data_IF_322217131381
#
_entry.id   IF_322217131381
#
_cell.length_a   1.000
_cell.length_b   1.000
_cell.length_c   1.000
_cell.angle_alpha   90.00
_cell.angle_beta   90.00
_cell.angle_gamma   90.00
#
_symmetry.space_group_name_H-M   'P 1'
#
loop_
_entity.id
_entity.type
_entity.pdbx_description
1 polymer ?
#
# COMPACT_ATOMS: atom_id res chain seq x y z
N UNK A 1 8.68 -18.44 4.55
CA UNK A 1 8.29 -17.63 3.50
C UNK A 1 9.37 -17.52 2.54
N UNK A 2 9.11 -18.75 1.15
CA UNK A 2 10.12 -18.72 0.04
C UNK A 2 9.31 -17.94 -0.76
N UNK A 3 9.88 -16.30 -0.97
CA UNK A 3 9.03 -16.08 -2.37
C UNK A 3 10.70 -15.28 -2.80
N UNK A 4 10.79 -15.66 -4.30
CA UNK A 4 11.74 -15.38 -4.78
C UNK A 4 12.16 -13.97 -5.52
N UNK A 5 11.56 -12.73 -4.59
CA UNK A 5 11.72 -11.63 -4.62
C UNK A 5 11.00 -11.01 -3.30
N UNK A 6 11.45 -9.75 -2.95
CA UNK A 6 10.71 -9.17 -1.67
C UNK A 6 9.89 -8.09 -2.53
N UNK A 7 8.83 -8.33 -1.37
CA UNK A 7 7.73 -6.72 -1.76
C UNK A 7 7.30 -6.95 -0.47
N UNK A 8 6.87 -5.11 -0.87
CA UNK A 8 6.35 -4.20 0.52
C UNK A 8 4.93 -3.90 0.49
N UNK A 9 4.00 -3.61 1.63
CA UNK A 9 2.97 -3.34 1.77
C UNK A 9 3.67 -1.96 2.84
N UNK A 10 2.87 -0.47 2.28
CA UNK A 10 3.42 0.47 2.80
C UNK A 10 2.31 1.16 3.18
N UNK A 11 2.37 1.44 5.03
CA UNK A 11 1.55 2.20 5.36
C UNK A 11 1.94 3.80 5.54
N UNK A 12 1.72 4.53 4.89
CA UNK A 12 1.74 5.99 4.71
C UNK A 12 1.72 6.55 6.43
N UNK A 13 2.28 7.42 6.17
CA UNK A 13 2.15 8.34 7.87
C UNK A 13 1.36 9.26 7.41
N UNK A 14 0.07 9.35 7.83
CA UNK A 14 -0.82 10.39 7.48
C UNK A 14 -0.50 11.91 7.61
N UNK A 15 -0.11 12.01 9.07
CA UNK A 15 0.29 13.61 9.14
C UNK A 15 2.03 14.09 8.07
N UNK A 16 2.21 13.45 8.09
CA UNK A 16 3.64 13.67 6.93
C UNK A 16 3.39 13.65 5.27
N UNK A 17 2.71 12.76 5.15
CA UNK A 17 2.45 12.82 3.76
C UNK A 17 1.12 14.05 3.24
N UNK A 18 -0.02 13.48 4.25
CA UNK A 18 -1.05 14.80 4.40
C UNK A 18 -0.62 16.53 3.84
N UNK A 19 0.46 16.72 5.33
CA UNK A 19 1.48 17.95 5.11
C UNK A 19 2.13 17.95 3.39
N UNK A 20 2.96 16.98 3.08
CA UNK A 20 3.11 17.22 1.73
C UNK A 20 2.23 17.14 0.45
N UNK A 21 0.99 16.75 0.39
CA UNK A 21 0.07 16.86 -0.12
C UNK A 21 -0.62 18.12 -0.19
N UNK A 22 -0.76 18.89 1.09
CA UNK A 22 -1.30 20.23 1.06
C UNK A 22 -0.28 21.37 0.89
N UNK A 23 1.05 21.40 0.65
CA UNK A 23 2.16 21.95 -0.07
C UNK A 23 2.26 21.71 -1.50
N UNK A 24 1.68 20.63 -2.01
CA UNK A 24 1.46 20.59 -3.56
C UNK A 24 0.22 20.84 -4.02
N UNK A 25 -0.73 20.95 -3.06
CA UNK A 25 -2.04 21.63 -3.67
C UNK A 25 -2.97 20.62 -3.87
N UNK A 26 -2.69 19.38 -3.92
CA UNK A 26 -3.60 17.89 -3.84
C UNK A 26 -4.65 18.32 -2.70
N UNK A 27 -5.51 17.83 -3.22
CA UNK A 27 -7.18 17.94 -2.91
C UNK A 27 -7.17 16.31 -2.20
N UNK A 28 -6.97 16.28 -1.00
CA UNK A 28 -7.57 14.92 -0.49
C UNK A 28 -8.72 15.47 1.12
N UNK A 29 -9.57 13.89 1.16
CA UNK A 29 -10.70 13.72 2.65
C UNK A 29 -10.23 13.16 3.22
N UNK A 30 -9.43 11.90 3.01
CA UNK A 30 -9.27 11.07 4.03
C UNK A 30 -7.74 10.42 3.64
N UNK A 31 -7.57 9.59 4.29
CA UNK A 31 -6.60 8.71 4.48
C UNK A 31 -6.63 7.79 3.07
N UNK A 32 -7.37 6.92 2.83
CA UNK A 32 -7.97 6.30 1.47
C UNK A 32 -7.51 6.89 0.56
N UNK A 33 -8.26 8.18 0.10
CA UNK A 33 -8.13 9.32 -0.78
C UNK A 33 -7.04 9.50 -0.68
N UNK A 34 -6.22 10.23 -0.19
CA UNK A 34 -4.59 10.38 0.00
C UNK A 34 -3.78 9.34 -0.34
N UNK A 35 -4.08 7.95 0.00
CA UNK A 35 -3.00 6.65 -0.20
C UNK A 35 -3.41 6.19 -1.76
N UNK A 36 -4.33 6.65 -2.37
CA UNK A 36 -5.00 6.29 -3.80
C UNK A 36 -4.36 7.11 -4.26
N UNK A 37 -4.04 8.65 -4.33
CA UNK A 37 -3.77 8.93 -5.40
C UNK A 37 -2.21 8.88 -6.06
N UNK A 38 -1.99 9.24 -7.47
CA UNK A 38 -1.46 9.17 -8.24
C UNK A 38 0.10 9.82 -7.92
N UNK A 39 -0.31 11.15 -7.20
CA UNK A 39 1.21 11.73 -6.97
C UNK A 39 1.44 11.02 -5.23
N UNK A 40 0.77 10.21 -4.64
CA UNK A 40 0.72 9.93 -3.62
C UNK A 40 2.39 8.82 -3.90
N UNK A 41 1.46 8.00 -5.08
CA UNK A 41 2.57 6.24 -5.55
C UNK A 41 3.64 6.89 -6.13
N UNK A 42 3.71 8.06 -6.92
CA UNK A 42 4.94 8.67 -7.53
C UNK A 42 5.54 9.16 -6.37
N UNK A 43 5.82 9.80 -5.25
CA UNK A 43 6.13 9.87 -4.41
C UNK A 43 6.76 8.54 -3.46
N UNK A 44 6.05 8.04 -3.38
CA UNK A 44 6.61 6.53 -2.56
C UNK A 44 7.57 5.76 -3.88
N UNK A 45 7.03 5.79 -5.23
CA UNK A 45 8.17 5.28 -5.91
C UNK A 45 9.34 5.80 -5.99
N UNK A 46 9.48 6.79 -5.88
CA UNK A 46 10.55 7.56 -6.21
C UNK A 46 11.79 7.31 -4.81
N UNK A 47 10.90 7.43 -3.50
CA UNK A 47 11.52 6.99 -2.21
C UNK A 47 11.84 5.61 -2.31
N UNK A 48 11.09 4.22 -2.76
CA UNK A 48 11.56 3.12 -2.48
C UNK A 48 12.78 2.84 -3.79
N UNK A 49 12.62 3.88 -5.08
CA UNK A 49 13.92 3.43 -5.89
C UNK A 49 14.98 3.74 -5.29
N UNK A 50 15.24 4.72 -4.72
CA UNK A 50 16.38 5.68 -4.00
C UNK A 50 16.74 4.55 -2.94
N UNK A 51 16.49 3.80 -2.22
CA UNK A 51 16.44 3.07 -0.97
C UNK A 51 17.02 1.42 -1.93
N UNK A 52 16.32 1.27 -2.96
CA UNK A 52 17.00 0.17 -3.86
C UNK A 52 18.77 0.48 -4.16
N UNK A 53 18.54 1.39 -4.81
CA UNK A 53 19.68 2.06 -5.62
C UNK A 53 21.20 1.53 -4.43
N UNK A 54 21.23 2.10 -2.92
CA UNK A 54 21.74 1.64 -1.87
C UNK A 54 21.68 0.08 -1.59
N UNK A 55 20.70 -0.94 -2.25
CA UNK A 55 20.48 -1.87 -1.69
C UNK A 55 21.56 -3.00 -2.21
N UNK A 56 22.09 -4.31 -2.14
CA UNK A 56 22.19 -5.64 -2.77
C UNK A 56 21.06 -5.93 -3.84
N UNK A 57 20.94 -6.40 -4.95
CA UNK A 57 20.03 -6.96 -6.16
C UNK A 57 18.69 -8.00 -5.22
N UNK A 58 19.41 -9.08 -4.12
CA UNK A 58 18.53 -9.75 -3.07
C UNK A 58 17.83 -9.41 -2.27
N UNK A 59 17.87 -7.92 -2.03
CA UNK A 59 17.30 -7.17 -0.70
C UNK A 59 16.67 -5.73 -1.17
N UNK A 60 16.29 -5.97 -2.87
CA UNK A 60 15.60 -4.86 -3.51
C UNK A 60 14.10 -4.62 -3.56
N UNK A 61 13.15 -3.87 -2.85
CA UNK A 61 11.91 -4.52 -3.11
C UNK A 61 11.85 -4.45 -4.53
N UNK A 62 11.03 -5.16 -5.52
CA UNK A 62 10.88 -5.87 -6.60
C UNK A 62 9.00 -4.83 -6.64
N UNK A 63 7.94 -5.71 -5.90
CA UNK A 63 6.65 -4.49 -5.67
C UNK A 63 6.35 -4.47 -4.61
N UNK A 64 5.60 -3.15 -4.71
CA UNK A 64 5.29 -2.67 -3.50
C UNK A 64 3.30 -1.80 -3.80
N UNK A 65 2.67 -1.79 -2.46
CA UNK A 65 1.48 -1.03 -2.86
C UNK A 65 1.14 -0.56 -1.06
N UNK A 66 0.15 0.35 -1.74
CA UNK A 66 0.07 1.30 -0.63
C UNK A 66 -1.02 0.49 0.29
N UNK A 67 -1.02 1.04 1.62
CA UNK A 67 -2.40 0.55 2.58
C UNK A 67 -3.28 1.61 2.51
N UNK A 68 -4.80 0.96 2.29
CA UNK A 68 -6.04 1.97 2.23
C UNK A 68 -6.78 2.38 4.42
N UNK A 69 -5.48 2.10 4.79
CA UNK A 69 -5.71 2.40 5.99
C UNK A 69 -4.34 2.42 6.75
N UNK A 70 -4.69 2.93 8.11
CA UNK A 70 -3.27 2.94 9.00
C UNK A 70 -3.57 1.66 9.51
N UNK A 71 -2.51 1.33 10.23
CA UNK A 71 -2.12 -0.22 11.08
C UNK A 71 -2.63 0.65 12.20
N UNK A 72 -3.44 -0.13 13.19
CA UNK A 72 -4.23 0.21 14.44
C UNK A 72 -3.80 -0.94 15.76
N UNK A 73 -3.60 -0.22 16.98
CA UNK A 73 -3.07 -0.95 17.77
C UNK A 73 -3.98 -1.86 18.81
N UNK A 74 -5.27 -1.19 17.93
CA UNK A 74 -6.47 -1.66 18.71
C UNK A 74 -7.12 -2.37 18.23
N UNK A 75 -6.90 -2.65 16.81
CA UNK A 75 -7.06 -3.61 15.59
C UNK A 75 -6.33 -4.80 15.91
N UNK A 76 -5.07 -4.90 16.82
CA UNK A 76 -4.16 -6.09 17.21
C UNK A 76 -3.28 -5.77 15.96
N UNK A 77 -2.90 -5.03 15.10
CA UNK A 77 -2.30 -5.03 13.80
C UNK A 77 -0.32 -4.67 14.32
N UNK A 78 -0.80 -3.56 15.54
CA UNK A 78 0.40 -2.87 16.18
C UNK A 78 0.31 -3.30 17.64
N UNK A 79 1.42 -3.60 18.41
CA UNK A 79 1.67 -3.30 19.66
C UNK A 79 1.22 -1.99 20.30
N UNK A 80 0.64 -1.63 21.42
CA UNK A 80 1.10 -0.31 22.06
C UNK A 80 1.97 0.71 21.57
N UNK A 81 3.47 -0.08 21.34
CA UNK A 81 4.79 0.55 21.04
C UNK A 81 4.69 1.07 19.31
N UNK A 82 3.63 0.50 18.98
CA UNK A 82 3.83 0.88 17.33
C UNK A 82 4.83 -0.20 16.47
N UNK A 83 4.92 -1.17 17.30
CA UNK A 83 5.67 -2.34 16.54
C UNK A 83 4.72 -3.48 15.70
N UNK A 84 4.69 -3.64 14.68
CA UNK A 84 3.96 -4.66 13.87
C UNK A 84 4.04 -6.20 13.93
N UNK A 85 2.43 -6.61 14.76
CA UNK A 85 2.24 -8.10 15.15
C UNK A 85 2.10 -8.48 13.64
N UNK A 86 3.60 -9.42 13.20
CA UNK A 86 3.51 -10.05 12.00
C UNK A 86 2.27 -10.55 11.87
N UNK A 87 2.12 -12.08 12.64
CA UNK A 87 0.94 -12.58 12.53
C UNK A 87 -0.25 -12.84 12.55
N UNK A 88 -0.51 -11.69 13.08
CA UNK A 88 -2.14 -10.72 12.83
C UNK A 88 -2.53 -10.28 11.44
N UNK A 89 -0.74 -9.20 11.00
CA UNK A 89 -1.23 -8.74 9.54
C UNK A 89 -1.35 -9.71 8.65
N UNK A 90 -0.34 -10.93 8.83
CA UNK A 90 -0.14 -12.03 7.89
C UNK A 90 -1.65 -12.42 7.76
N UNK A 91 -2.23 -12.93 8.50
CA UNK A 91 -3.66 -13.41 8.41
C UNK A 91 -4.52 -12.78 8.01
N UNK A 92 -4.86 -11.05 8.49
CA UNK A 92 -5.59 -9.97 8.05
C UNK A 92 -5.72 -9.45 6.45
N UNK A 93 -4.24 -9.45 6.16
CA UNK A 93 -4.02 -9.49 5.02
C UNK A 93 -3.86 -10.21 4.07
N UNK A 94 -3.76 -11.82 4.49
CA UNK A 94 -3.27 -12.62 3.54
C UNK A 94 -3.93 -12.41 1.97
N UNK A 95 -5.16 -12.08 1.42
CA UNK A 95 -5.34 -11.96 0.45
C UNK A 95 -4.38 -10.67 -0.54
N UNK A 96 -4.43 -9.54 0.05
CA UNK A 96 -3.25 -8.29 -0.19
C UNK A 96 -1.80 -9.21 -0.13
N UNK A 97 -1.38 -9.89 0.75
CA UNK A 97 0.27 -10.13 0.29
C UNK A 97 -0.04 -11.32 -0.39
N UNK A 98 -1.07 -12.08 -0.90
CA UNK A 98 -0.91 -13.07 -2.22
C UNK A 98 -0.85 -11.91 -3.28
N UNK A 99 -2.03 -11.67 -3.87
CA UNK A 99 -2.00 -10.40 -4.45
C UNK A 99 -1.13 -10.14 -5.31
N UNK A 100 -0.39 -9.14 -3.87
CA UNK A 100 1.33 -8.94 -4.31
C UNK A 100 2.25 -9.56 -4.71
N UNK A 101 2.20 -10.66 -4.66
CA UNK A 101 3.15 -11.83 -5.05
C UNK A 101 2.44 -12.82 -6.17
N UNK A 102 1.66 -12.29 -6.78
CA UNK A 102 0.67 -12.71 -8.24
C UNK A 102 0.75 -11.59 -9.18
N UNK A 103 0.22 -11.98 -10.44
CA UNK A 103 0.37 -10.49 -11.10
C UNK A 103 -0.98 -9.40 -11.84
N UNK A 104 -1.35 -9.29 -10.85
CA UNK A 104 -2.19 -8.30 -10.49
C UNK A 104 -1.53 -6.87 -10.55
N UNK A 105 -2.07 -5.94 -11.07
CA UNK A 105 -1.87 -4.55 -10.94
C UNK A 105 -2.71 -3.54 -9.58
N UNK A 106 -4.25 -4.33 -9.90
CA UNK A 106 -4.70 -3.63 -8.92
C UNK A 106 -5.39 -5.08 -7.66
N UNK A 107 -5.55 -4.65 -6.52
CA UNK A 107 -6.14 -5.65 -5.50
C UNK A 107 -7.74 -5.17 -5.10
N UNK A 108 -8.86 -5.42 -5.28
CA UNK A 108 -10.20 -5.40 -4.81
C UNK A 108 -10.14 -5.47 -3.13
N UNK A 109 -10.56 -4.58 -2.25
CA UNK A 109 -10.39 -4.58 -1.16
C UNK A 109 -12.25 -4.40 -0.73
N UNK A 110 -12.44 -5.79 -0.31
CA UNK A 110 -13.60 -5.52 0.50
C UNK A 110 -13.87 -6.23 1.76
N UNK A 111 -13.66 -5.34 2.49
CA UNK A 111 -13.49 -5.19 4.08
C UNK A 111 -14.34 -4.47 4.86
N UNK A 112 -14.93 -4.62 5.86
CA UNK A 112 -15.68 -4.22 7.24
C UNK A 112 -15.24 -3.96 8.00
N UNK A 113 -14.76 -2.07 8.15
CA UNK A 113 -13.95 -1.82 8.90
C UNK A 113 -15.65 -1.54 10.30
N UNK A 114 -14.46 -2.08 11.50
CA UNK A 114 -15.50 -1.66 12.69
C UNK A 114 -14.86 -0.61 13.21
N UNK A 115 -15.41 0.46 13.23
CA UNK A 115 -15.32 1.62 14.32
C UNK A 115 -15.15 1.49 15.89
N UNK A 116 -14.98 2.48 16.45
CA UNK A 116 -14.67 2.74 18.03
C UNK A 116 -16.42 2.52 18.53
N UNK A 117 -17.10 3.22 17.77
CA UNK A 117 -18.29 3.18 18.13
C UNK A 117 -19.61 2.23 17.97
N UNK A 118 -18.36 0.61 17.19
CA UNK A 118 -19.53 -0.62 17.19
C UNK A 118 -20.13 -0.27 15.46
N UNK A 119 -20.00 0.42 15.25
CA UNK A 119 -20.24 1.21 13.30
C UNK A 119 -19.55 -0.45 12.66
N UNK A 120 -20.47 -0.84 12.03
CA UNK A 120 -19.81 -1.32 10.84
C UNK A 120 -19.53 -0.43 9.42
N UNK A 121 -18.66 -0.21 8.76
CA UNK A 121 -18.21 0.53 7.82
C UNK A 121 -17.61 -0.78 6.34
N UNK A 122 -18.44 -1.35 5.88
CA UNK A 122 -18.32 -1.76 4.49
C UNK A 122 -17.40 -0.82 3.77
N UNK A 123 -15.96 -1.14 3.64
CA UNK A 123 -14.96 -0.38 2.30
C UNK A 123 -14.64 -1.09 1.32
N UNK A 124 -15.45 -0.65 -0.14
CA UNK A 124 -15.32 -1.00 -1.00
C UNK A 124 -14.21 -0.42 -2.05
N UNK A 125 -12.83 -0.63 -1.90
CA UNK A 125 -11.59 -0.02 -2.55
C UNK A 125 -10.63 -0.69 -3.17
N UNK A 126 -9.59 -0.17 -4.22
CA UNK A 126 -9.03 -0.73 -4.56
C UNK A 126 -7.89 -0.29 -4.52
N UNK A 127 -6.34 -1.15 -4.57
CA UNK A 127 -5.16 -0.98 -3.63
C UNK A 127 -3.96 -1.26 -4.68
N UNK A 128 -3.71 -0.20 -5.49
CA UNK A 128 -2.37 -0.68 -6.95
C UNK A 128 -1.17 -1.10 -6.04
N UNK A 129 -0.92 -2.06 -7.18
CA UNK A 129 0.37 -2.67 -7.33
C UNK A 129 1.28 -2.29 -8.07
N UNK A 130 2.54 -1.50 -7.93
CA UNK A 130 3.75 -1.18 -8.11
C UNK A 130 4.75 -2.41 -8.20
N UNK A 131 5.23 -2.83 -10.07
CA UNK A 131 6.02 -3.41 -10.32
C UNK A 131 7.49 -2.71 -10.56
N UNK A 132 8.65 -2.79 -9.72
CA UNK A 132 9.79 -1.75 -9.94
C UNK A 132 10.53 -1.72 -11.19
N UNK A 133 10.45 -3.59 -11.85
CA UNK A 133 10.88 -3.48 -13.10
C UNK A 133 10.21 -3.05 -14.15
N UNK A 134 8.99 -2.67 -13.96
CA UNK A 134 8.24 -2.23 -15.11
C UNK A 134 8.34 -0.70 -15.27
N UNK A 135 9.52 -0.19 -16.42
CA UNK A 135 9.81 1.32 -15.93
C UNK A 135 8.59 2.39 -16.54
N UNK A 136 7.82 2.04 -16.67
CA UNK A 136 6.23 2.31 -17.53
C UNK A 136 4.85 2.48 -17.31
N UNK A 137 4.80 2.62 -15.06
CA UNK A 137 3.53 2.33 -14.99
C UNK A 137 2.80 3.81 -14.77
N UNK A 138 3.57 5.05 -14.95
CA UNK A 138 3.46 6.23 -14.27
C UNK A 138 2.92 7.28 -14.89
N UNK A 139 2.87 6.94 -16.23
CA UNK A 139 2.37 8.04 -17.89
C UNK A 139 1.06 7.40 -18.15
N UNK A 140 0.10 8.01 -18.03
CA UNK A 140 -1.12 7.76 -18.53
C UNK A 140 -2.35 6.82 -17.91
N UNK A 141 -3.13 7.39 -16.85
CA UNK A 141 -4.50 6.62 -16.81
C UNK A 141 -5.00 5.68 -18.33
N UNK A 142 -5.15 4.15 -17.91
CA UNK A 142 -5.70 3.44 -18.84
C UNK A 142 -5.83 2.14 -18.45
N UNK A 143 -6.83 1.56 -17.53
CA UNK A 143 -6.82 0.39 -16.96
C UNK A 143 -6.58 -0.42 -18.18
N UNK A 144 -5.50 -1.47 -18.41
CA UNK A 144 -5.18 -2.48 -19.28
C UNK A 144 -5.81 -3.79 -18.40
N UNK A 145 -6.60 -4.72 -18.91
CA UNK A 145 -7.42 -5.80 -18.60
C UNK A 145 -5.96 -6.76 -19.25
N UNK A 146 -4.82 -7.29 -18.72
CA UNK A 146 -4.25 -8.49 -19.13
C UNK A 146 -5.31 -9.99 -18.51
N UNK A 147 -5.40 -10.42 -19.62
CA UNK A 147 -6.24 -11.71 -20.08
C UNK A 147 -5.21 -12.41 -20.77
N UNK A 148 -4.71 -13.93 -20.50
CA UNK A 148 -4.63 -14.91 -20.98
C UNK A 148 -3.77 -16.03 -19.81
#
# INVERSE_FOLDING_TARGET
>A
DHRDYLAAMICIRYPVVSKWAEKNRLSFTTYSDLSAKDETYALLHREVMKINEGLPEFQRIRKFLLLYKELDADDGELTRTRKVRRGVVNEKYADIIQAVYGDVDIVPIDTTIVFQDGTKQRIKTSVRVIDLREASGLASGGARPRAA
#
